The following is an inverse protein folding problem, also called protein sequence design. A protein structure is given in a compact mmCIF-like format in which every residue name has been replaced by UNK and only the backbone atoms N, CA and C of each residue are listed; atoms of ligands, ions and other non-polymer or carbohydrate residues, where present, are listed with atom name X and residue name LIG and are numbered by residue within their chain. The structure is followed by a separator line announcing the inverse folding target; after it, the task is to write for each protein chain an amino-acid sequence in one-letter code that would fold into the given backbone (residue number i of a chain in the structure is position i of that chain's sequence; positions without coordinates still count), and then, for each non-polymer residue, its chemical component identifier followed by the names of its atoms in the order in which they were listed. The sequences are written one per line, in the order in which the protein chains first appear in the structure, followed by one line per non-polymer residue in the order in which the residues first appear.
data_IF_513788057853
#
_entry.id   IF_513788057853
#
_cell.length_a   1.000
_cell.length_b   1.000
_cell.length_c   1.000
_cell.angle_alpha   90.00
_cell.angle_beta   90.00
_cell.angle_gamma   90.00
#
_symmetry.space_group_name_H-M   'P 1'
#
loop_
_entity.id
_entity.type
_entity.pdbx_description
1 polymer ?
2 non-polymer ?
3 non-polymer ?
4 non-polymer ?
5 non-polymer ?
6 non-polymer ?
7 water ?
#
# COMPACT_ATOMS: atom_id res chain seq x y z
N UNK A 37 -8.67 9.89 19.63
CA UNK A 37 -7.79 11.05 19.64
C UNK A 37 -6.37 10.72 19.12
N UNK A 38 -5.85 11.58 18.25
CA UNK A 38 -4.53 11.45 17.65
C UNK A 38 -3.63 12.48 18.31
N UNK A 39 -2.36 12.17 18.61
CA UNK A 39 -1.51 13.16 19.27
C UNK A 39 -1.23 14.33 18.34
N UNK A 40 -1.00 15.52 18.89
CA UNK A 40 -0.90 16.74 18.06
C UNK A 40 0.14 16.67 16.96
N UNK A 41 1.29 16.03 17.19
CA UNK A 41 2.32 16.01 16.17
C UNK A 41 1.90 15.19 14.95
N UNK A 42 0.90 14.31 15.09
CA UNK A 42 0.44 13.48 13.98
C UNK A 42 -0.97 13.86 13.51
N UNK A 43 -1.61 14.80 14.18
CA UNK A 43 -3.01 15.07 13.95
C UNK A 43 -3.19 15.94 12.72
N UNK A 44 -4.21 15.62 11.93
CA UNK A 44 -4.53 16.36 10.70
C UNK A 44 -5.99 16.76 10.78
N UNK A 45 -6.26 17.96 11.29
CA UNK A 45 -7.66 18.38 11.47
C UNK A 45 -8.50 18.31 10.22
N UNK A 46 -7.91 18.57 9.04
CA UNK A 46 -8.71 18.51 7.81
C UNK A 46 -9.19 17.08 7.54
N UNK A 47 -8.37 16.08 7.84
CA UNK A 47 -8.83 14.70 7.68
C UNK A 47 -10.00 14.44 8.61
N UNK A 48 -9.84 14.83 9.88
CA UNK A 48 -10.86 14.51 10.86
C UNK A 48 -12.17 15.24 10.58
N UNK A 49 -12.10 16.44 10.03
CA UNK A 49 -13.29 17.23 9.77
C UNK A 49 -13.91 16.98 8.41
N UNK A 50 -13.10 16.72 7.39
CA UNK A 50 -13.61 16.73 6.03
C UNK A 50 -13.48 15.41 5.30
N UNK A 51 -12.85 14.40 5.90
CA UNK A 51 -12.67 13.08 5.27
C UNK A 51 -13.23 12.01 6.20
N UNK A 52 -14.54 11.99 6.43
CA UNK A 52 -15.12 11.01 7.36
C UNK A 52 -14.81 9.57 6.94
N UNK A 53 -14.48 8.75 7.93
CA UNK A 53 -14.12 7.35 7.70
C UNK A 53 -15.30 6.55 7.14
N UNK A 54 -14.98 5.60 6.27
CA UNK A 54 -15.98 4.65 5.77
C UNK A 54 -15.49 3.24 6.02
N UNK A 55 -16.45 2.31 6.12
CA UNK A 55 -16.09 0.90 6.33
C UNK A 55 -16.96 -0.01 5.47
N UNK A 56 -16.32 -0.89 4.71
CA UNK A 56 -17.03 -1.80 3.84
C UNK A 56 -17.81 -2.82 4.68
N UNK A 57 -19.04 -3.17 4.30
CA UNK A 57 -19.85 -4.09 5.12
C UNK A 57 -19.26 -5.48 5.24
N UNK A 58 -18.40 -5.91 4.36
CA UNK A 58 -17.77 -7.26 4.43
C UNK A 58 -16.66 -7.31 5.48
N UNK A 59 -16.28 -6.17 6.08
CA UNK A 59 -15.12 -6.17 6.96
C UNK A 59 -15.10 -7.27 8.02
N UNK A 60 -16.17 -7.55 8.78
CA UNK A 60 -16.04 -8.62 9.80
C UNK A 60 -15.65 -9.97 9.21
N UNK A 61 -16.22 -10.36 8.07
CA UNK A 61 -15.79 -11.59 7.41
C UNK A 61 -14.39 -11.48 6.84
N UNK A 62 -14.06 -10.30 6.29
CA UNK A 62 -12.74 -10.09 5.72
C UNK A 62 -11.66 -10.28 6.78
N UNK A 63 -11.87 -9.71 7.97
CA UNK A 63 -10.89 -9.80 9.05
C UNK A 63 -10.51 -11.26 9.31
N UNK A 64 -11.52 -12.11 9.50
CA UNK A 64 -11.27 -13.52 9.81
C UNK A 64 -10.71 -14.29 8.63
N UNK A 65 -11.24 -14.04 7.43
CA UNK A 65 -10.82 -14.82 6.27
C UNK A 65 -9.35 -14.54 5.96
N UNK A 66 -8.91 -13.29 6.05
CA UNK A 66 -7.50 -13.01 5.82
C UNK A 66 -6.62 -13.58 6.93
N UNK A 67 -7.08 -13.53 8.19
CA UNK A 67 -6.34 -14.18 9.27
C UNK A 67 -6.15 -15.66 9.00
N UNK A 68 -7.23 -16.33 8.61
CA UNK A 68 -7.15 -17.75 8.31
C UNK A 68 -6.22 -18.02 7.13
N UNK A 69 -6.24 -17.14 6.13
CA UNK A 69 -5.37 -17.29 4.96
C UNK A 69 -3.89 -17.17 5.35
N UNK A 70 -3.56 -16.19 6.20
CA UNK A 70 -2.18 -16.10 6.68
C UNK A 70 -1.74 -17.35 7.41
N UNK A 71 -2.64 -17.93 8.20
CA UNK A 71 -2.34 -19.15 8.93
C UNK A 71 -2.19 -20.33 7.98
N UNK A 72 -3.16 -20.51 7.08
CA UNK A 72 -3.15 -21.69 6.20
C UNK A 72 -2.04 -21.62 5.16
N UNK A 73 -1.73 -20.44 4.67
CA UNK A 73 -0.60 -20.27 3.75
C UNK A 73 0.75 -20.25 4.47
N UNK A 74 0.75 -20.33 5.80
CA UNK A 74 1.99 -20.37 6.57
C UNK A 74 2.82 -19.11 6.35
N UNK A 75 2.13 -17.98 6.21
CA UNK A 75 2.81 -16.71 6.02
C UNK A 75 3.29 -16.12 7.34
N UNK A 76 2.64 -16.48 8.44
CA UNK A 76 3.07 -16.12 9.77
C UNK A 76 2.87 -17.34 10.64
N UNK A 77 3.75 -17.54 11.62
CA UNK A 77 3.57 -18.66 12.56
C UNK A 77 2.23 -18.55 13.27
N UNK A 78 1.66 -19.71 13.58
CA UNK A 78 0.33 -19.78 14.17
C UNK A 78 0.23 -18.94 15.43
N UNK A 79 1.25 -18.98 16.30
CA UNK A 79 1.15 -18.20 17.54
C UNK A 79 1.16 -16.70 17.26
N UNK A 80 1.92 -16.25 16.26
CA UNK A 80 1.93 -14.83 15.92
C UNK A 80 0.64 -14.39 15.24
N UNK A 81 0.03 -15.26 14.43
CA UNK A 81 -1.30 -14.95 13.89
C UNK A 81 -2.29 -14.74 15.03
N UNK A 82 -2.34 -15.67 15.97
CA UNK A 82 -3.32 -15.56 17.04
C UNK A 82 -3.08 -14.33 17.90
N UNK A 83 -1.81 -14.00 18.17
CA UNK A 83 -1.56 -12.89 19.07
C UNK A 83 -1.66 -11.54 18.37
N UNK A 84 -1.26 -11.45 17.10
CA UNK A 84 -1.00 -10.15 16.47
C UNK A 84 -1.85 -9.81 15.26
N UNK A 85 -2.39 -10.79 14.52
CA UNK A 85 -2.93 -10.47 13.20
C UNK A 85 -4.06 -9.45 13.25
N UNK A 86 -5.07 -9.67 14.08
CA UNK A 86 -6.17 -8.71 14.11
C UNK A 86 -5.69 -7.33 14.56
N UNK A 87 -4.76 -7.28 15.51
CA UNK A 87 -4.25 -6.01 16.00
C UNK A 87 -3.42 -5.26 14.98
N UNK A 88 -2.94 -5.95 13.94
CA UNK A 88 -2.20 -5.28 12.88
C UNK A 88 -3.11 -4.45 11.97
N UNK A 89 -4.41 -4.79 11.89
CA UNK A 89 -5.40 -3.98 11.18
C UNK A 89 -5.20 -3.92 9.66
N UNK A 90 -4.57 -4.93 9.07
CA UNK A 90 -4.37 -4.88 7.61
C UNK A 90 -5.69 -4.95 6.86
N UNK A 91 -6.64 -5.75 7.33
CA UNK A 91 -7.94 -5.79 6.63
C UNK A 91 -8.73 -4.51 6.83
N UNK A 92 -8.64 -3.88 8.00
CA UNK A 92 -9.33 -2.60 8.25
C UNK A 92 -8.84 -1.55 7.27
N UNK A 93 -7.53 -1.54 6.99
CA UNK A 93 -6.94 -0.57 6.03
C UNK A 93 -7.61 -0.71 4.65
N UNK A 94 -7.77 -1.93 4.16
CA UNK A 94 -8.36 -2.14 2.81
C UNK A 94 -9.87 -1.90 2.84
N UNK A 95 -10.53 -2.31 3.93
CA UNK A 95 -12.01 -2.14 4.03
C UNK A 95 -12.40 -0.66 4.19
N UNK A 96 -11.46 0.20 4.57
CA UNK A 96 -11.74 1.64 4.60
C UNK A 96 -11.38 2.35 3.33
N UNK A 97 -10.91 1.61 2.33
CA UNK A 97 -10.36 2.16 1.07
C UNK A 97 -11.26 1.78 -0.10
N UNK A 98 -11.37 0.47 -0.39
CA UNK A 98 -12.05 0.02 -1.61
C UNK A 98 -13.54 -0.19 -1.39
N UNK A 99 -14.20 0.91 -1.02
CA UNK A 99 -15.65 0.85 -0.81
C UNK A 99 -16.35 0.50 -2.12
N UNK A 100 -17.41 -0.27 -2.00
CA UNK A 100 -18.16 -0.77 -3.15
C UNK A 100 -17.58 -1.98 -3.83
N UNK A 101 -16.41 -2.45 -3.44
CA UNK A 101 -15.82 -3.62 -4.09
C UNK A 101 -16.71 -4.83 -3.86
N UNK A 102 -16.88 -5.71 -4.84
CA UNK A 102 -17.49 -7.02 -4.57
C UNK A 102 -16.71 -7.72 -3.47
N UNK A 103 -17.41 -8.52 -2.66
CA UNK A 103 -16.75 -9.16 -1.51
C UNK A 103 -15.52 -9.96 -1.95
N UNK A 104 -15.61 -10.73 -3.06
CA UNK A 104 -14.48 -11.57 -3.42
C UNK A 104 -13.32 -10.74 -3.95
N UNK A 105 -13.61 -9.58 -4.54
CA UNK A 105 -12.55 -8.67 -4.95
C UNK A 105 -11.84 -8.11 -3.71
N UNK A 106 -12.62 -7.63 -2.73
CA UNK A 106 -12.04 -7.15 -1.50
C UNK A 106 -11.21 -8.24 -0.81
N UNK A 107 -11.67 -9.48 -0.87
CA UNK A 107 -10.92 -10.54 -0.20
C UNK A 107 -9.55 -10.73 -0.86
N UNK A 108 -9.52 -10.75 -2.19
CA UNK A 108 -8.25 -10.91 -2.89
C UNK A 108 -7.33 -9.74 -2.59
N UNK A 109 -7.88 -8.51 -2.59
CA UNK A 109 -7.09 -7.33 -2.26
C UNK A 109 -6.54 -7.40 -0.84
N UNK A 110 -7.37 -7.81 0.12
CA UNK A 110 -6.92 -7.85 1.51
C UNK A 110 -5.86 -8.91 1.72
N UNK A 111 -6.00 -10.05 1.03
CA UNK A 111 -4.98 -11.09 1.14
C UNK A 111 -3.68 -10.58 0.54
N UNK A 112 -3.76 -9.96 -0.65
CA UNK A 112 -2.56 -9.38 -1.26
C UNK A 112 -1.93 -8.34 -0.35
N UNK A 113 -2.74 -7.50 0.28
CA UNK A 113 -2.20 -6.43 1.11
C UNK A 113 -1.51 -7.00 2.35
N UNK A 114 -2.15 -7.95 3.01
CA UNK A 114 -1.50 -8.59 4.15
C UNK A 114 -0.21 -9.27 3.72
N UNK A 115 -0.24 -9.97 2.57
CA UNK A 115 0.97 -10.56 2.00
C UNK A 115 2.07 -9.51 1.84
N UNK A 116 1.68 -8.34 1.36
CA UNK A 116 2.70 -7.32 1.08
C UNK A 116 3.36 -6.82 2.36
N UNK A 117 2.63 -6.75 3.49
CA UNK A 117 3.24 -6.44 4.78
C UNK A 117 4.20 -7.53 5.22
N UNK A 118 3.82 -8.79 5.03
CA UNK A 118 4.72 -9.89 5.37
C UNK A 118 5.97 -9.86 4.48
N UNK A 119 5.80 -9.48 3.21
CA UNK A 119 6.94 -9.33 2.30
C UNK A 119 7.86 -8.20 2.74
N UNK A 120 7.28 -7.06 3.15
CA UNK A 120 8.09 -5.99 3.69
C UNK A 120 8.90 -6.48 4.89
N UNK A 121 8.29 -7.30 5.75
CA UNK A 121 9.00 -7.84 6.91
C UNK A 121 10.10 -8.80 6.49
N UNK A 122 9.84 -9.68 5.51
CA UNK A 122 10.86 -10.61 5.01
C UNK A 122 12.05 -9.87 4.44
N UNK A 123 11.77 -8.86 3.61
CA UNK A 123 12.80 -8.02 3.00
C UNK A 123 13.66 -7.39 4.08
N UNK A 124 13.01 -6.84 5.11
CA UNK A 124 13.73 -6.23 6.22
C UNK A 124 14.62 -7.23 6.92
N UNK A 125 14.09 -8.42 7.20
CA UNK A 125 14.89 -9.41 7.91
C UNK A 125 16.04 -9.94 7.04
N UNK A 126 15.82 -10.10 5.73
CA UNK A 126 16.93 -10.51 4.86
C UNK A 126 18.04 -9.48 4.89
N UNK A 127 17.68 -8.19 4.92
CA UNK A 127 18.70 -7.14 5.01
C UNK A 127 19.44 -7.23 6.34
N UNK A 128 18.68 -7.28 7.44
CA UNK A 128 19.28 -7.28 8.78
C UNK A 128 20.24 -8.46 8.94
N UNK A 129 19.88 -9.61 8.41
CA UNK A 129 20.68 -10.81 8.56
C UNK A 129 21.62 -11.07 7.39
N UNK A 130 21.74 -10.11 6.46
CA UNK A 130 22.69 -10.27 5.37
C UNK A 130 22.41 -11.40 4.41
N UNK A 131 21.14 -11.71 4.16
CA UNK A 131 20.77 -12.87 3.36
C UNK A 131 20.55 -12.43 1.91
N UNK A 132 21.67 -11.99 1.30
CA UNK A 132 21.58 -11.42 -0.05
C UNK A 132 21.14 -12.48 -1.06
N UNK A 133 21.62 -13.72 -0.89
CA UNK A 133 21.23 -14.78 -1.81
C UNK A 133 19.77 -15.15 -1.69
N UNK A 134 19.27 -15.26 -0.46
CA UNK A 134 17.86 -15.57 -0.27
C UNK A 134 16.98 -14.46 -0.82
N UNK A 135 17.38 -13.21 -0.63
CA UNK A 135 16.60 -12.11 -1.20
C UNK A 135 16.62 -12.16 -2.73
N UNK A 136 17.80 -12.37 -3.32
CA UNK A 136 17.89 -12.41 -4.78
C UNK A 136 17.02 -13.53 -5.35
N UNK A 137 17.01 -14.68 -4.71
CA UNK A 137 16.19 -15.79 -5.23
C UNK A 137 14.70 -15.49 -5.07
N UNK A 138 14.29 -14.91 -3.94
CA UNK A 138 12.89 -14.51 -3.76
C UNK A 138 12.47 -13.49 -4.81
N UNK A 139 13.30 -12.48 -5.01
CA UNK A 139 13.06 -11.45 -6.03
C UNK A 139 12.82 -12.08 -7.40
N UNK A 140 13.65 -13.04 -7.78
CA UNK A 140 13.48 -13.68 -9.07
C UNK A 140 12.21 -14.49 -9.15
N UNK A 141 11.86 -15.19 -8.05
CA UNK A 141 10.63 -15.99 -8.05
C UNK A 141 9.39 -15.10 -8.10
N UNK A 142 9.43 -13.95 -7.43
CA UNK A 142 8.27 -13.06 -7.49
C UNK A 142 8.07 -12.51 -8.90
N UNK A 143 9.15 -12.16 -9.60
CA UNK A 143 9.02 -11.73 -10.98
C UNK A 143 8.35 -12.82 -11.83
N UNK A 144 8.78 -14.07 -11.68
CA UNK A 144 8.21 -15.15 -12.49
C UNK A 144 6.77 -15.43 -12.08
N UNK A 145 6.48 -15.42 -10.76
CA UNK A 145 5.12 -15.73 -10.32
C UNK A 145 4.17 -14.64 -10.76
N UNK A 146 4.65 -13.42 -10.86
CA UNK A 146 3.79 -12.34 -11.27
C UNK A 146 3.29 -12.55 -12.69
N UNK A 147 4.14 -13.12 -13.56
CA UNK A 147 3.74 -13.36 -14.93
C UNK A 147 2.97 -14.67 -15.10
N UNK A 148 3.14 -15.63 -14.20
CA UNK A 148 2.52 -16.96 -14.32
C UNK A 148 2.13 -17.43 -12.93
N UNK A 149 1.13 -16.80 -12.31
CA UNK A 149 0.87 -17.11 -10.89
C UNK A 149 0.34 -18.50 -10.67
N UNK A 150 -0.46 -19.02 -11.61
CA UNK A 150 -0.98 -20.37 -11.45
C UNK A 150 0.13 -21.39 -11.31
N UNK A 151 1.22 -21.19 -12.02
CA UNK A 151 2.35 -22.11 -11.96
C UNK A 151 3.00 -22.17 -10.59
N UNK A 152 2.79 -21.16 -9.74
CA UNK A 152 3.50 -21.02 -8.48
C UNK A 152 2.62 -21.24 -7.26
N UNK A 153 1.39 -21.73 -7.43
CA UNK A 153 0.44 -21.85 -6.32
C UNK A 153 0.90 -22.82 -5.24
N UNK A 154 1.77 -23.76 -5.58
CA UNK A 154 2.22 -24.76 -4.62
C UNK A 154 3.73 -24.72 -4.49
N UNK A 155 4.33 -23.54 -4.67
CA UNK A 155 5.76 -23.40 -4.54
C UNK A 155 6.22 -23.69 -3.11
N UNK A 156 7.45 -24.22 -2.98
CA UNK A 156 8.00 -24.55 -1.68
C UNK A 156 8.20 -23.34 -0.78
N UNK A 157 8.51 -22.15 -1.34
CA UNK A 157 8.57 -20.94 -0.52
C UNK A 157 7.15 -20.46 -0.30
N UNK A 158 6.68 -20.54 0.94
CA UNK A 158 5.29 -20.19 1.19
C UNK A 158 5.01 -18.73 0.87
N UNK A 159 6.02 -17.86 0.95
CA UNK A 159 5.79 -16.47 0.61
C UNK A 159 5.47 -16.34 -0.88
N UNK A 160 6.17 -17.12 -1.71
CA UNK A 160 5.91 -17.13 -3.16
C UNK A 160 4.54 -17.74 -3.44
N UNK A 161 4.20 -18.85 -2.77
CA UNK A 161 2.93 -19.50 -3.04
C UNK A 161 1.78 -18.62 -2.60
N UNK A 162 1.95 -17.86 -1.51
CA UNK A 162 0.89 -16.97 -1.05
C UNK A 162 0.70 -15.79 -1.99
N UNK A 163 1.81 -15.22 -2.45
CA UNK A 163 1.74 -14.19 -3.48
C UNK A 163 0.96 -14.70 -4.69
N UNK A 164 1.35 -15.89 -5.18
CA UNK A 164 0.76 -16.43 -6.41
C UNK A 164 -0.75 -16.64 -6.23
N UNK A 165 -1.18 -17.07 -5.05
CA UNK A 165 -2.61 -17.29 -4.84
C UNK A 165 -3.39 -15.99 -4.91
N UNK A 166 -2.88 -14.93 -4.28
CA UNK A 166 -3.60 -13.66 -4.32
C UNK A 166 -3.59 -13.06 -5.72
N UNK A 167 -2.45 -13.14 -6.42
CA UNK A 167 -2.35 -12.56 -7.75
C UNK A 167 -3.22 -13.33 -8.74
N UNK A 168 -3.25 -14.67 -8.66
CA UNK A 168 -4.11 -15.41 -9.57
C UNK A 168 -5.57 -14.99 -9.40
N UNK A 169 -6.00 -14.76 -8.18
CA UNK A 169 -7.40 -14.34 -7.96
C UNK A 169 -7.61 -12.92 -8.50
N UNK A 170 -6.66 -12.03 -8.28
CA UNK A 170 -6.78 -10.67 -8.82
C UNK A 170 -6.86 -10.68 -10.35
N UNK A 171 -6.19 -11.63 -11.00
CA UNK A 171 -6.16 -11.77 -12.45
C UNK A 171 -7.46 -12.34 -13.02
N UNK A 172 -8.45 -12.69 -12.18
CA UNK A 172 -9.67 -13.31 -12.69
C UNK A 172 -10.83 -12.33 -12.82
N UNK A 173 -10.65 -11.06 -12.49
CA UNK A 173 -11.76 -10.12 -12.40
C UNK A 173 -11.99 -9.30 -13.65
N UNK A 174 -10.92 -8.93 -14.37
CA UNK A 174 -10.96 -8.01 -15.50
C UNK A 174 -10.21 -8.62 -16.66
N UNK A 175 -10.28 -8.01 -17.85
CA UNK A 175 -9.59 -8.58 -19.00
C UNK A 175 -8.08 -8.61 -18.76
N UNK A 176 -7.43 -9.45 -19.55
CA UNK A 176 -6.00 -9.68 -19.41
C UNK A 176 -5.16 -8.44 -19.66
N UNK A 177 -5.72 -7.43 -20.34
CA UNK A 177 -5.04 -6.13 -20.46
C UNK A 177 -4.79 -5.48 -19.09
N UNK A 178 -5.75 -5.59 -18.16
CA UNK A 178 -5.51 -5.08 -16.81
C UNK A 178 -4.46 -5.92 -16.10
N UNK A 179 -4.51 -7.24 -16.27
CA UNK A 179 -3.52 -8.09 -15.62
C UNK A 179 -2.12 -7.72 -16.06
N UNK A 180 -1.96 -7.43 -17.37
CA UNK A 180 -0.64 -7.08 -17.90
C UNK A 180 -0.14 -5.77 -17.30
N UNK A 181 -1.05 -4.81 -17.09
CA UNK A 181 -0.68 -3.54 -16.45
C UNK A 181 -0.29 -3.73 -14.99
N UNK A 182 -1.07 -4.51 -14.24
CA UNK A 182 -0.70 -4.84 -12.86
C UNK A 182 0.68 -5.45 -12.82
N UNK A 183 0.96 -6.40 -13.71
CA UNK A 183 2.27 -7.06 -13.73
C UNK A 183 3.38 -6.05 -14.05
N UNK A 184 3.19 -5.25 -15.09
CA UNK A 184 4.22 -4.25 -15.41
C UNK A 184 4.49 -3.38 -14.18
N UNK A 185 3.46 -2.92 -13.50
CA UNK A 185 3.65 -2.06 -12.34
C UNK A 185 4.36 -2.81 -11.22
N UNK A 186 4.00 -4.07 -10.98
CA UNK A 186 4.59 -4.77 -9.85
C UNK A 186 6.03 -5.21 -10.13
N UNK A 187 6.37 -5.52 -11.38
CA UNK A 187 7.78 -5.76 -11.69
C UNK A 187 8.61 -4.57 -11.22
N UNK A 188 8.12 -3.37 -11.47
CA UNK A 188 8.84 -2.15 -11.07
C UNK A 188 8.89 -2.04 -9.54
N UNK A 189 7.83 -2.44 -8.82
CA UNK A 189 7.85 -2.43 -7.36
C UNK A 189 8.93 -3.38 -6.83
N UNK A 190 9.00 -4.60 -7.38
CA UNK A 190 9.99 -5.55 -6.88
C UNK A 190 11.39 -4.95 -7.03
N UNK A 191 11.64 -4.30 -8.18
CA UNK A 191 12.98 -3.78 -8.40
C UNK A 191 13.28 -2.61 -7.47
N UNK A 192 12.27 -1.83 -7.09
CA UNK A 192 12.47 -0.78 -6.09
C UNK A 192 12.84 -1.39 -4.73
N UNK A 193 12.20 -2.49 -4.33
CA UNK A 193 12.63 -3.21 -3.15
C UNK A 193 14.08 -3.68 -3.29
N UNK A 194 14.47 -4.13 -4.48
CA UNK A 194 15.87 -4.51 -4.64
C UNK A 194 16.80 -3.32 -4.45
N UNK A 195 16.42 -2.15 -4.96
CA UNK A 195 17.23 -0.96 -4.75
C UNK A 195 17.32 -0.60 -3.28
N UNK A 196 16.22 -0.78 -2.52
CA UNK A 196 16.29 -0.54 -1.08
C UNK A 196 17.23 -1.53 -0.41
N UNK A 197 17.23 -2.78 -0.87
CA UNK A 197 18.17 -3.78 -0.31
C UNK A 197 19.60 -3.30 -0.51
N UNK A 198 19.91 -2.79 -1.70
CA UNK A 198 21.26 -2.30 -1.96
C UNK A 198 21.58 -1.05 -1.15
N UNK A 199 20.64 -0.12 -1.04
CA UNK A 199 20.91 1.07 -0.23
C UNK A 199 21.23 0.69 1.20
N UNK A 200 20.42 -0.17 1.80
CA UNK A 200 20.63 -0.49 3.22
C UNK A 200 21.89 -1.30 3.43
N UNK A 201 22.19 -2.25 2.53
CA UNK A 201 23.43 -3.02 2.67
C UNK A 201 24.67 -2.15 2.51
N UNK A 202 24.58 -1.08 1.72
CA UNK A 202 25.70 -0.16 1.57
C UNK A 202 25.64 1.02 2.54
N UNK A 203 24.58 1.15 3.33
CA UNK A 203 24.46 2.29 4.24
C UNK A 203 24.23 3.62 3.56
N UNK A 204 23.51 3.63 2.46
CA UNK A 204 23.23 4.82 1.65
C UNK A 204 21.83 5.29 2.00
N UNK A 205 21.68 6.57 2.32
CA UNK A 205 20.38 7.21 2.46
C UNK A 205 20.13 7.98 1.17
N UNK A 206 19.06 7.69 0.42
CA UNK A 206 18.80 8.44 -0.81
C UNK A 206 18.57 9.93 -0.53
N UNK A 207 18.94 10.77 -1.50
CA UNK A 207 18.58 12.18 -1.43
C UNK A 207 17.07 12.34 -1.44
N UNK A 208 16.60 13.53 -1.07
CA UNK A 208 15.15 13.76 -0.98
C UNK A 208 14.43 13.47 -2.28
N UNK A 209 14.90 14.04 -3.40
CA UNK A 209 14.17 13.85 -4.66
C UNK A 209 14.30 12.42 -5.16
N UNK A 210 15.48 11.82 -5.00
CA UNK A 210 15.66 10.41 -5.32
C UNK A 210 14.71 9.55 -4.51
N UNK A 211 14.58 9.88 -3.22
CA UNK A 211 13.67 9.15 -2.34
C UNK A 211 12.22 9.30 -2.81
N UNK A 212 11.80 10.50 -3.14
CA UNK A 212 10.39 10.70 -3.51
C UNK A 212 10.04 9.89 -4.75
N UNK A 213 10.99 9.77 -5.69
CA UNK A 213 10.78 8.94 -6.86
C UNK A 213 10.69 7.47 -6.48
N UNK A 214 11.62 7.01 -5.66
CA UNK A 214 11.66 5.63 -5.24
C UNK A 214 10.40 5.26 -4.46
N UNK A 215 9.90 6.19 -3.65
CA UNK A 215 8.80 5.91 -2.74
C UNK A 215 7.49 5.68 -3.50
N UNK A 216 7.33 6.24 -4.71
CA UNK A 216 6.16 5.92 -5.51
C UNK A 216 6.15 4.45 -5.92
N UNK A 217 7.30 3.79 -5.83
CA UNK A 217 7.43 2.38 -6.17
C UNK A 217 7.42 1.49 -4.94
N UNK A 218 8.13 1.86 -3.87
CA UNK A 218 8.13 0.99 -2.69
C UNK A 218 6.80 1.02 -1.96
N UNK A 219 6.07 2.13 -2.06
CA UNK A 219 4.73 2.19 -1.48
C UNK A 219 3.70 1.52 -2.38
N UNK A 220 4.07 1.25 -3.64
CA UNK A 220 3.19 0.58 -4.64
C UNK A 220 1.99 1.46 -5.04
N UNK A 221 2.24 2.76 -5.15
CA UNK A 221 1.21 3.73 -5.64
C UNK A 221 0.36 3.21 -6.79
N UNK A 222 1.03 2.67 -7.82
CA UNK A 222 0.31 2.34 -9.06
C UNK A 222 -0.44 1.02 -8.94
N UNK A 223 0.02 0.17 -8.03
CA UNK A 223 -0.77 -1.04 -7.73
C UNK A 223 -2.07 -0.67 -7.03
N UNK A 224 -1.99 0.16 -5.98
CA UNK A 224 -3.23 0.58 -5.30
C UNK A 224 -4.14 1.29 -6.30
N UNK A 225 -3.55 2.07 -7.20
CA UNK A 225 -4.37 2.78 -8.18
C UNK A 225 -5.00 1.79 -9.18
N UNK A 226 -4.22 0.81 -9.66
CA UNK A 226 -4.78 -0.23 -10.53
C UNK A 226 -5.97 -0.94 -9.87
N UNK A 227 -5.86 -1.24 -8.56
CA UNK A 227 -6.86 -2.02 -7.84
C UNK A 227 -8.16 -1.27 -7.65
N UNK A 228 -8.17 0.06 -7.87
CA UNK A 228 -9.46 0.75 -7.88
C UNK A 228 -10.39 0.15 -8.92
N UNK A 229 -9.82 -0.35 -10.04
CA UNK A 229 -10.65 -0.74 -11.19
C UNK A 229 -11.42 -2.03 -10.96
N UNK A 230 -10.82 -3.15 -10.51
CA UNK A 230 -11.67 -4.30 -10.18
C UNK A 230 -12.65 -3.97 -9.07
N UNK A 231 -12.29 -3.02 -8.17
CA UNK A 231 -13.21 -2.67 -7.08
C UNK A 231 -14.47 -2.00 -7.60
N UNK A 232 -14.39 -1.26 -8.69
CA UNK A 232 -15.59 -0.66 -9.28
C UNK A 232 -16.09 -1.41 -10.50
N UNK A 233 -15.45 -2.51 -10.87
CA UNK A 233 -15.98 -3.41 -11.87
C UNK A 233 -15.71 -3.04 -13.30
N UNK A 234 -14.73 -2.21 -13.58
CA UNK A 234 -14.51 -1.71 -14.93
C UNK A 234 -13.03 -1.45 -15.14
N UNK A 235 -12.42 -2.05 -16.16
CA UNK A 235 -11.10 -1.58 -16.59
C UNK A 235 -11.26 -0.25 -17.32
N UNK A 236 -10.57 0.80 -16.84
CA UNK A 236 -10.68 2.07 -17.52
C UNK A 236 -9.77 2.13 -18.74
N UNK A 237 -10.26 2.65 -19.87
CA UNK A 237 -9.38 2.86 -21.03
C UNK A 237 -8.25 3.80 -20.66
N UNK A 238 -7.13 3.65 -21.39
CA UNK A 238 -5.97 4.52 -21.15
C UNK A 238 -6.34 5.99 -21.23
N UNK A 239 -7.18 6.38 -22.19
CA UNK A 239 -7.51 7.81 -22.33
C UNK A 239 -8.21 8.35 -21.09
N UNK A 240 -8.95 7.51 -20.38
CA UNK A 240 -9.66 7.93 -19.19
C UNK A 240 -8.71 8.00 -18.00
N UNK A 241 -7.97 6.92 -17.76
CA UNK A 241 -7.15 6.90 -16.55
C UNK A 241 -5.89 7.76 -16.69
N UNK A 242 -5.52 8.15 -17.91
CA UNK A 242 -4.42 9.09 -18.12
C UNK A 242 -4.88 10.52 -18.27
N UNK A 243 -6.18 10.80 -18.13
CA UNK A 243 -6.62 12.18 -18.08
C UNK A 243 -5.88 12.89 -16.94
N UNK A 244 -5.43 14.13 -17.15
CA UNK A 244 -4.59 14.77 -16.12
C UNK A 244 -5.26 14.88 -14.77
N UNK A 245 -6.57 15.08 -14.69
CA UNK A 245 -7.21 15.19 -13.38
C UNK A 245 -7.27 13.85 -12.68
N UNK A 246 -7.55 12.77 -13.42
CA UNK A 246 -7.53 11.43 -12.82
C UNK A 246 -6.14 11.10 -12.33
N UNK A 247 -5.13 11.32 -13.18
CA UNK A 247 -3.75 11.00 -12.81
C UNK A 247 -3.32 11.79 -11.58
N UNK A 248 -3.62 13.09 -11.54
CA UNK A 248 -3.15 13.88 -10.42
C UNK A 248 -3.87 13.54 -9.12
N UNK A 249 -5.18 13.26 -9.20
CA UNK A 249 -5.90 12.84 -8.01
C UNK A 249 -5.35 11.54 -7.50
N UNK A 250 -5.03 10.61 -8.42
CA UNK A 250 -4.51 9.30 -8.03
C UNK A 250 -3.15 9.46 -7.37
N UNK A 251 -2.31 10.32 -7.94
CA UNK A 251 -0.98 10.54 -7.38
C UNK A 251 -1.06 11.13 -5.98
N UNK A 252 -1.86 12.20 -5.81
CA UNK A 252 -1.91 12.90 -4.52
C UNK A 252 -2.41 12.00 -3.39
N UNK A 253 -3.40 11.14 -3.69
CA UNK A 253 -3.90 10.19 -2.72
C UNK A 253 -2.77 9.31 -2.20
N UNK A 254 -1.93 8.83 -3.12
CA UNK A 254 -0.82 7.95 -2.72
C UNK A 254 0.32 8.69 -2.05
N UNK A 255 0.65 9.91 -2.52
CA UNK A 255 1.69 10.70 -1.87
C UNK A 255 1.32 10.97 -0.42
N UNK A 256 0.07 11.33 -0.18
CA UNK A 256 -0.39 11.52 1.19
C UNK A 256 -0.17 10.26 1.99
N UNK A 257 -0.62 9.12 1.47
CA UNK A 257 -0.56 7.89 2.23
C UNK A 257 0.89 7.50 2.54
N UNK A 258 1.77 7.61 1.54
CA UNK A 258 3.16 7.20 1.74
C UNK A 258 3.87 8.13 2.72
N UNK A 259 3.68 9.44 2.56
CA UNK A 259 4.38 10.37 3.44
C UNK A 259 3.78 10.37 4.83
N UNK A 260 2.49 10.07 4.96
CA UNK A 260 1.93 9.89 6.30
C UNK A 260 2.47 8.63 6.94
N UNK A 261 2.62 7.55 6.15
CA UNK A 261 3.33 6.42 6.73
C UNK A 261 4.72 6.83 7.18
N UNK A 262 5.43 7.63 6.38
CA UNK A 262 6.77 8.01 6.79
C UNK A 262 6.73 8.76 8.13
N UNK A 263 5.77 9.68 8.27
CA UNK A 263 5.66 10.44 9.52
C UNK A 263 5.42 9.53 10.72
N UNK A 264 4.53 8.56 10.57
CA UNK A 264 4.10 7.76 11.72
C UNK A 264 5.03 6.57 11.95
N UNK A 265 5.70 6.09 10.90
CA UNK A 265 6.60 4.95 11.02
C UNK A 265 8.04 5.37 11.29
N UNK A 266 8.33 6.68 11.31
CA UNK A 266 9.68 7.15 11.60
C UNK A 266 10.28 6.54 12.88
N UNK A 267 9.59 6.53 14.03
CA UNK A 267 10.21 5.96 15.23
C UNK A 267 10.64 4.52 15.06
N UNK A 268 9.76 3.65 14.52
CA UNK A 268 10.18 2.26 14.39
C UNK A 268 11.27 2.10 13.33
N UNK A 269 11.27 2.97 12.32
CA UNK A 269 12.28 2.88 11.26
C UNK A 269 13.64 3.33 11.73
N UNK A 270 13.70 4.41 12.52
CA UNK A 270 14.97 4.79 13.15
C UNK A 270 15.48 3.65 14.03
N UNK A 271 14.58 3.06 14.84
CA UNK A 271 15.00 2.00 15.76
C UNK A 271 15.48 0.77 15.00
N UNK A 272 14.95 0.54 13.81
CA UNK A 272 15.29 -0.62 13.01
C UNK A 272 16.36 -0.41 11.97
N UNK A 273 17.05 0.74 11.99
CA UNK A 273 18.09 1.06 10.99
C UNK A 273 17.55 1.11 9.56
N UNK A 274 16.26 1.36 9.40
CA UNK A 274 15.69 1.61 8.08
C UNK A 274 16.14 2.98 7.63
N UNK A 275 16.52 3.11 6.36
CA UNK A 275 16.99 4.37 5.81
C UNK A 275 15.98 5.05 4.91
N UNK A 276 14.89 4.39 4.54
CA UNK A 276 13.94 4.89 3.54
C UNK A 276 12.79 5.55 4.26
N UNK A 277 12.81 6.88 4.28
CA UNK A 277 11.80 7.66 4.98
C UNK A 277 12.09 9.10 4.64
N UNK A 278 11.09 9.88 4.20
CA UNK A 278 11.34 11.27 3.85
C UNK A 278 12.04 12.02 4.97
N UNK A 279 11.66 11.75 6.22
CA UNK A 279 12.31 12.43 7.35
C UNK A 279 13.78 12.10 7.47
N UNK A 280 14.15 10.84 7.21
CA UNK A 280 15.57 10.45 7.25
C UNK A 280 16.36 11.11 6.13
N UNK A 281 15.79 11.19 4.93
CA UNK A 281 16.48 11.91 3.85
C UNK A 281 16.69 13.38 4.20
N UNK A 282 15.67 14.02 4.80
CA UNK A 282 15.80 15.43 5.18
C UNK A 282 16.86 15.64 6.26
N UNK A 283 16.89 14.77 7.27
CA UNK A 283 17.90 14.87 8.32
C UNK A 283 19.29 14.68 7.72
N UNK A 284 19.44 13.68 6.85
CA UNK A 284 20.76 13.30 6.35
C UNK A 284 21.30 14.32 5.36
N UNK A 285 20.47 14.82 4.45
CA UNK A 285 20.97 15.60 3.33
C UNK A 285 20.72 17.08 3.46
N UNK A 286 19.83 17.49 4.35
CA UNK A 286 19.53 18.91 4.56
C UNK A 286 19.78 19.36 5.99
N UNK A 287 20.40 18.50 6.80
CA UNK A 287 20.86 18.87 8.13
C UNK A 287 19.72 19.32 9.05
N UNK A 288 18.50 18.84 8.81
CA UNK A 288 17.43 19.16 9.73
C UNK A 288 17.57 18.34 11.00
N UNK A 289 17.15 18.93 12.12
CA UNK A 289 16.97 18.14 13.32
C UNK A 289 15.76 17.23 13.15
N UNK A 290 15.65 16.25 14.04
CA UNK A 290 14.49 15.38 14.05
C UNK A 290 13.20 16.20 14.11
N UNK A 291 13.16 17.18 15.00
CA UNK A 291 11.95 18.01 15.14
C UNK A 291 11.67 18.80 13.87
N UNK A 292 12.70 19.35 13.23
CA UNK A 292 12.50 20.11 12.00
C UNK A 292 12.03 19.19 10.87
N UNK A 293 12.58 17.98 10.80
CA UNK A 293 12.18 17.04 9.75
C UNK A 293 10.73 16.60 9.93
N UNK A 294 10.32 16.33 11.16
CA UNK A 294 8.93 15.97 11.41
C UNK A 294 7.99 17.09 10.97
N UNK A 295 8.33 18.33 11.31
CA UNK A 295 7.52 19.45 10.89
C UNK A 295 7.45 19.58 9.38
N UNK A 296 8.56 19.35 8.69
CA UNK A 296 8.57 19.46 7.23
C UNK A 296 7.76 18.35 6.58
N UNK A 297 7.87 17.11 7.08
CA UNK A 297 7.06 16.03 6.55
C UNK A 297 5.58 16.32 6.78
N UNK A 298 5.24 16.77 7.99
CA UNK A 298 3.86 17.10 8.29
C UNK A 298 3.31 18.16 7.33
N UNK A 299 4.09 19.21 7.05
CA UNK A 299 3.62 20.24 6.13
C UNK A 299 3.42 19.69 4.72
N UNK A 300 4.31 18.81 4.27
CA UNK A 300 4.15 18.21 2.95
C UNK A 300 2.90 17.34 2.89
N UNK A 301 2.62 16.59 3.96
CA UNK A 301 1.39 15.79 4.05
C UNK A 301 0.16 16.69 3.99
N UNK A 302 0.16 17.76 4.80
CA UNK A 302 -0.99 18.65 4.81
C UNK A 302 -1.26 19.23 3.43
N UNK A 303 -0.20 19.60 2.70
CA UNK A 303 -0.40 20.17 1.38
C UNK A 303 -0.99 19.17 0.41
N UNK A 304 -0.66 17.89 0.57
CA UNK A 304 -1.28 16.88 -0.29
C UNK A 304 -2.79 16.92 -0.16
N UNK A 305 -3.30 17.14 1.06
CA UNK A 305 -4.74 17.13 1.26
C UNK A 305 -5.40 18.24 0.47
N UNK A 306 -4.89 19.48 0.63
CA UNK A 306 -5.56 20.59 -0.04
C UNK A 306 -5.28 20.65 -1.54
N UNK A 307 -4.14 20.12 -1.99
CA UNK A 307 -3.96 19.93 -3.43
C UNK A 307 -4.95 18.90 -3.96
N UNK A 308 -5.20 17.84 -3.20
CA UNK A 308 -6.18 16.85 -3.62
C UNK A 308 -7.58 17.44 -3.69
N UNK A 309 -7.95 18.25 -2.71
CA UNK A 309 -9.27 18.87 -2.77
C UNK A 309 -9.45 19.67 -4.04
N UNK A 310 -8.43 20.41 -4.46
CA UNK A 310 -8.57 21.16 -5.72
C UNK A 310 -8.72 20.22 -6.92
N UNK A 311 -7.86 19.21 -7.05
CA UNK A 311 -7.91 18.36 -8.24
C UNK A 311 -9.15 17.46 -8.23
N UNK A 312 -9.66 17.09 -7.05
CA UNK A 312 -10.89 16.32 -6.96
C UNK A 312 -12.02 17.01 -7.68
N UNK A 313 -12.15 18.35 -7.56
CA UNK A 313 -13.18 19.03 -8.30
C UNK A 313 -13.05 18.78 -9.80
N UNK A 314 -11.82 18.87 -10.32
CA UNK A 314 -11.61 18.64 -11.75
C UNK A 314 -11.87 17.19 -12.13
N UNK A 315 -11.48 16.25 -11.27
CA UNK A 315 -11.70 14.83 -11.58
C UNK A 315 -13.19 14.50 -11.60
N UNK A 316 -13.97 15.10 -10.69
CA UNK A 316 -15.41 14.87 -10.69
C UNK A 316 -16.10 15.58 -11.86
N UNK A 317 -15.61 16.74 -12.28
CA UNK A 317 -16.12 17.36 -13.50
C UNK A 317 -15.85 16.47 -14.70
N UNK A 318 -14.66 15.86 -14.76
CA UNK A 318 -14.37 14.91 -15.83
C UNK A 318 -15.34 13.72 -15.78
N UNK A 319 -15.61 13.20 -14.59
CA UNK A 319 -16.59 12.13 -14.48
C UNK A 319 -17.94 12.55 -15.05
N UNK A 320 -18.37 13.78 -14.77
CA UNK A 320 -19.63 14.27 -15.33
C UNK A 320 -19.58 14.34 -16.85
N UNK A 321 -18.44 14.75 -17.41
CA UNK A 321 -18.32 14.86 -18.86
C UNK A 321 -18.39 13.49 -19.53
N UNK A 322 -17.89 12.45 -18.86
CA UNK A 322 -17.96 11.11 -19.44
C UNK A 322 -19.39 10.63 -19.60
N UNK A 323 -20.31 11.11 -18.77
CA UNK A 323 -21.72 10.73 -18.86
C UNK A 323 -22.31 11.50 -20.03
N UNK A 324 -22.06 10.98 -21.23
CA UNK A 324 -22.42 11.63 -22.47
C UNK A 324 -23.77 11.18 -23.00
N UNK A 325 -24.57 10.52 -22.16
CA UNK A 325 -25.84 9.99 -22.59
C UNK A 325 -25.82 8.55 -23.07
N UNK A 326 -24.65 7.98 -23.33
CA UNK A 326 -24.56 6.60 -23.77
C UNK A 326 -24.44 5.65 -22.58
N UNK A 327 -24.69 4.36 -22.84
CA UNK A 327 -24.54 3.32 -21.82
C UNK A 327 -23.09 3.23 -21.36
N UNK A 328 -22.16 3.15 -22.31
CA UNK A 328 -20.75 3.05 -21.98
C UNK A 328 -20.28 4.30 -21.23
N UNK A 329 -20.78 5.47 -21.62
CA UNK A 329 -20.43 6.69 -20.92
C UNK A 329 -20.92 6.68 -19.49
N UNK A 330 -22.15 6.21 -19.27
CA UNK A 330 -22.64 6.09 -17.90
C UNK A 330 -21.77 5.16 -17.06
N UNK A 331 -21.36 4.02 -17.64
CA UNK A 331 -20.50 3.08 -16.94
C UNK A 331 -19.17 3.72 -16.57
N UNK A 332 -18.53 4.37 -17.55
CA UNK A 332 -17.24 4.99 -17.29
C UNK A 332 -17.34 6.13 -16.29
N UNK A 333 -18.37 6.96 -16.42
CA UNK A 333 -18.60 8.04 -15.46
C UNK A 333 -18.77 7.48 -14.06
N UNK A 334 -19.58 6.44 -13.91
CA UNK A 334 -19.79 5.87 -12.58
C UNK A 334 -18.53 5.25 -12.01
N UNK A 335 -17.72 4.61 -12.87
CA UNK A 335 -16.47 4.00 -12.42
C UNK A 335 -15.48 5.06 -11.98
N UNK A 336 -15.33 6.11 -12.77
CA UNK A 336 -14.41 7.18 -12.39
C UNK A 336 -14.86 7.81 -11.07
N UNK A 337 -16.16 8.09 -10.94
CA UNK A 337 -16.65 8.67 -9.71
C UNK A 337 -16.37 7.74 -8.50
N UNK A 338 -16.60 6.44 -8.65
CA UNK A 338 -16.33 5.52 -7.56
C UNK A 338 -14.85 5.49 -7.24
N UNK A 339 -14.00 5.51 -8.27
CA UNK A 339 -12.57 5.44 -8.05
C UNK A 339 -12.06 6.70 -7.34
N UNK A 340 -12.51 7.86 -7.80
CA UNK A 340 -12.10 9.10 -7.14
C UNK A 340 -12.62 9.14 -5.70
N UNK A 341 -13.81 8.59 -5.47
CA UNK A 341 -14.32 8.49 -4.12
C UNK A 341 -13.42 7.64 -3.25
N UNK A 342 -12.90 6.54 -3.80
CA UNK A 342 -11.98 5.71 -3.04
C UNK A 342 -10.61 6.34 -2.89
N UNK A 343 -10.16 7.12 -3.87
CA UNK A 343 -8.93 7.90 -3.68
C UNK A 343 -9.07 8.80 -2.45
N UNK A 344 -10.27 9.38 -2.26
CA UNK A 344 -10.56 10.20 -1.09
C UNK A 344 -10.60 9.33 0.16
N UNK A 345 -11.20 8.13 0.07
CA UNK A 345 -11.27 7.25 1.24
C UNK A 345 -9.91 6.81 1.71
N UNK A 346 -8.92 6.71 0.80
CA UNK A 346 -7.59 6.29 1.21
C UNK A 346 -7.05 7.22 2.27
N UNK A 347 -7.34 8.52 2.18
CA UNK A 347 -6.78 9.47 3.15
C UNK A 347 -7.21 9.08 4.55
N UNK A 348 -8.51 8.86 4.74
CA UNK A 348 -8.97 8.57 6.10
C UNK A 348 -8.60 7.16 6.54
N UNK A 349 -8.60 6.20 5.61
CA UNK A 349 -8.25 4.85 6.01
C UNK A 349 -6.81 4.79 6.49
N UNK A 350 -5.89 5.40 5.71
CA UNK A 350 -4.48 5.37 6.07
C UNK A 350 -4.24 6.16 7.35
N UNK A 351 -4.91 7.29 7.50
CA UNK A 351 -4.75 8.11 8.71
C UNK A 351 -5.06 7.27 9.95
N UNK A 352 -6.24 6.67 9.99
CA UNK A 352 -6.64 5.97 11.20
C UNK A 352 -5.89 4.67 11.39
N UNK A 353 -5.49 4.01 10.28
CA UNK A 353 -4.71 2.77 10.38
C UNK A 353 -3.43 3.00 11.18
N UNK A 354 -2.75 4.13 10.94
CA UNK A 354 -1.48 4.33 11.62
C UNK A 354 -1.62 4.55 13.11
N UNK A 355 -2.83 4.91 13.59
CA UNK A 355 -3.06 5.04 15.03
C UNK A 355 -3.61 3.80 15.66
N UNK A 356 -4.21 2.93 14.85
CA UNK A 356 -4.82 1.72 15.37
C UNK A 356 -3.91 0.51 15.27
N UNK A 357 -3.06 0.44 14.26
CA UNK A 357 -2.29 -0.76 14.00
C UNK A 357 -1.18 -0.99 15.02
N UNK A 358 -1.03 -2.23 15.47
CA UNK A 358 0.10 -2.59 16.29
C UNK A 358 1.42 -2.53 15.56
N UNK A 359 1.40 -2.37 14.24
CA UNK A 359 2.64 -2.43 13.48
C UNK A 359 3.63 -1.35 13.90
N UNK A 360 3.14 -0.20 14.36
CA UNK A 360 3.98 0.97 14.58
C UNK A 360 4.30 1.22 16.04
N UNK A 361 3.83 0.36 16.95
CA UNK A 361 3.87 0.65 18.39
C UNK A 361 5.20 0.23 19.01
N UNK A 362 6.27 0.89 18.54
CA UNK A 362 7.64 0.55 18.92
C UNK A 362 7.87 0.68 20.43
N UNK A 363 7.17 1.60 21.09
CA UNK A 363 7.38 1.81 22.52
C UNK A 363 6.94 0.61 23.34
N UNK A 364 6.19 -0.32 22.78
CA UNK A 364 5.71 -1.47 23.51
C UNK A 364 6.61 -2.69 23.38
N UNK A 365 7.69 -2.60 22.60
CA UNK A 365 8.44 -3.81 22.25
C UNK A 365 9.63 -4.03 23.19
N UNK A 366 9.94 -5.31 23.43
CA UNK A 366 11.13 -5.62 24.22
C UNK A 366 12.39 -5.16 23.52
N UNK A 367 12.43 -5.27 22.19
CA UNK A 367 13.56 -4.91 21.36
C UNK A 367 13.00 -3.98 20.30
N UNK A 368 13.33 -2.68 20.41
CA UNK A 368 12.77 -1.71 19.48
C UNK A 368 13.16 -2.00 18.03
N UNK A 369 14.29 -2.66 17.80
CA UNK A 369 14.75 -3.00 16.46
C UNK A 369 14.12 -4.26 15.88
N UNK A 370 13.36 -5.03 16.66
CA UNK A 370 12.80 -6.30 16.20
C UNK A 370 11.33 -6.36 16.57
N UNK A 371 10.42 -5.97 15.68
CA UNK A 371 9.01 -6.03 16.02
C UNK A 371 8.59 -7.44 16.34
N UNK A 372 7.65 -7.62 17.28
CA UNK A 372 7.32 -8.98 17.74
C UNK A 372 6.54 -9.81 16.74
N UNK A 373 5.96 -9.19 15.71
CA UNK A 373 5.20 -9.88 14.69
C UNK A 373 6.05 -10.33 13.52
N UNK A 374 7.35 -10.01 13.50
CA UNK A 374 8.23 -10.50 12.43
C UNK A 374 8.88 -11.81 12.86
N UNK A 375 9.20 -12.64 11.88
CA UNK A 375 9.95 -13.87 12.10
C UNK A 375 11.43 -13.51 11.98
N UNK A 376 12.12 -13.58 13.10
CA UNK A 376 13.50 -13.12 13.20
C UNK A 376 14.46 -14.30 13.21
X LIG B 1 0.56 3.65 -16.79
X LIG B 1 -0.46 3.84 -15.72
X LIG B 1 0.94 4.94 -17.37
X LIG B 1 1.77 3.11 -16.21
X LIG B 1 0.06 2.73 -17.79
X LIG C 1 2.18 -5.95 18.16
X LIG C 1 1.73 -5.63 16.88
X LIG C 1 2.09 -4.72 19.07
X LIG C 1 2.97 -3.71 18.61
X LIG C 1 2.43 -5.11 20.50
X LIG C 1 2.01 -4.05 21.29
X LIG D 1 2.05 7.20 -13.48
X LIG D 1 2.61 8.43 -13.12
X LIG D 1 3.16 6.15 -13.42
X LIG D 1 4.06 6.41 -14.47
X LIG D 1 2.63 4.72 -13.58
X LIG D 1 3.69 3.87 -13.95
X LIG E 1 7.30 3.25 6.75
X LIG F 1 8.79 -1.26 6.14
X LIG G 1 9.32 -1.07 3.03
X LIG H 1 6.03 0.30 7.03
X LIG H 1 6.29 1.68 7.60
X LIG H 1 4.70 -0.26 7.47
X LIG H 1 7.13 -0.67 7.25
X LIG H 1 5.90 0.45 5.41
X LIG H 1 7.10 0.92 4.45
X LIG H 1 7.61 2.23 5.03
X LIG H 1 8.15 -0.17 4.51
X LIG H 1 6.46 1.09 3.09
X LIG I 1 3.20 -1.42 1.89
X LIG I 1 3.24 0.04 2.34
X LIG I 1 3.41 -2.38 3.02
X LIG I 1 4.79 -2.19 3.64
X LIG I 1 1.93 -1.81 1.20
X LIG I 1 0.94 -2.52 2.15
X LIG I 1 4.31 -1.55 0.90
X LIG I 1 4.14 -2.69 -0.12
X LIG I 1 2.09 0.60 3.27
X LIG I 1 0.82 0.86 2.77
X LIG I 1 -0.20 1.37 3.54
X LIG I 1 0.01 1.63 4.90
X LIG I 1 1.30 1.38 5.41
X LIG I 1 2.33 0.88 4.63
#
# INVERSE_FOLDING_TARGET
MGSSHHHHHHSSGLVPRGSHMVHAFPHGTTATPTAIAVPPSLRLPVIEAAFPRQLHPYWPKLQETTRTWLLEKRLMPADKVEEYADGLCYTDLMAGYYLGAPDEVLQAIADYSAWSFVWDDRHDRDIVHGRAGAWRRLRGLLHTALDSPGDHLHHEDTLVAGFADSVRRLYAFLPATWNARFARHFHTVIEAYDREFHNRTRGIVPGVEEYLELRRLTFAHWIWTDLLEPSSGCELPDAVRKHPAYRRAALLSQEFAAWYNDLCSLPKEIAGDEVHNLGISLITHHSLTLEEAIGEVRRRVEECITEFLAVERDALRFADELADGTVRGKELSGAVRANVGNMRNWFSSVYWFHHESGRYMVDSWDDRSTPPYVNNEAAGEK
SO4 S O1 O2 O3 O4
GOL C1 O1 C2 O2 C3 O3
GOL C1 O1 C2 O2 C3 O3
MG MG
MG MG
MG MG
POP P1 O1 O2 O3 O P2 O4 O5 O6
BTM N C1 C2 C3 C4 C5 C6 C7 C8 C9 C10 C11 C12 C13
#
